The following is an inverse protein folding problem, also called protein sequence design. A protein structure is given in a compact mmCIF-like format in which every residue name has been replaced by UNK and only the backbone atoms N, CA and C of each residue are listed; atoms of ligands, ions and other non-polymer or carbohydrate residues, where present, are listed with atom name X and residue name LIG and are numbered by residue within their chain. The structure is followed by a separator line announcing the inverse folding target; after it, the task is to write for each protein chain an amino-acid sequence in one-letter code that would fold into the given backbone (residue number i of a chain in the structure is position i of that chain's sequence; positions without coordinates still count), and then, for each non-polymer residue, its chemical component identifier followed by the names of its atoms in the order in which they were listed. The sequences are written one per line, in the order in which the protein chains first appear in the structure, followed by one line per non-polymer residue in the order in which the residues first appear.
data_IF_629394171557
#
_entry.id   IF_629394171557
#
_cell.length_a   1.000
_cell.length_b   1.000
_cell.length_c   1.000
_cell.angle_alpha   90.00
_cell.angle_beta   90.00
_cell.angle_gamma   90.00
#
_symmetry.space_group_name_H-M   'P 1'
#
loop_
_entity.id
_entity.type
_entity.pdbx_description
1 polymer ?
#
# COMPACT_ATOMS: atom_id res chain seq x y z
N UNK A 1 -14.48 -8.43 4.12
CA UNK A 1 -15.37 -9.86 3.61
C UNK A 1 -16.34 -9.91 3.93
N UNK A 2 -17.16 -9.44 4.96
CA UNK A 2 -18.64 -8.65 5.09
C UNK A 2 -18.89 -7.57 3.40
N UNK A 3 -18.23 -6.51 2.52
CA UNK A 3 -18.58 -6.11 2.14
C UNK A 3 -18.57 -7.09 0.51
N UNK A 4 -17.90 -8.02 0.39
CA UNK A 4 -18.01 -9.15 -0.68
C UNK A 4 -19.08 -9.83 -0.36
N UNK A 5 -19.68 -10.06 0.59
CA UNK A 5 -20.28 -11.44 1.25
C UNK A 5 -18.88 -12.79 1.02
N UNK A 6 -18.15 -12.49 1.46
CA UNK A 6 -16.80 -13.64 1.47
C UNK A 6 -16.97 -14.44 2.58
N UNK A 7 -16.65 -16.04 2.34
CA UNK A 7 -16.28 -17.06 3.59
C UNK A 7 -14.75 -16.78 3.76
N UNK A 8 -14.22 -17.08 4.83
CA UNK A 8 -12.54 -17.40 4.82
C UNK A 8 -12.34 -18.50 3.45
N UNK A 9 -13.50 -19.92 2.95
CA UNK A 9 -13.12 -20.74 2.24
C UNK A 9 -13.16 -19.84 0.84
N UNK A 10 -13.81 -19.40 0.46
CA UNK A 10 -13.53 -17.83 -0.69
C UNK A 10 -12.42 -17.37 -0.78
N UNK A 11 -12.45 -16.73 0.40
CA UNK A 11 -10.98 -16.19 0.14
C UNK A 11 -9.68 -16.89 0.01
N UNK A 12 -9.75 -18.42 0.73
CA UNK A 12 -8.83 -19.17 0.39
C UNK A 12 -8.20 -19.41 -0.99
N UNK A 13 -9.77 -19.93 -1.38
CA UNK A 13 -9.93 -19.80 -3.54
C UNK A 13 -9.09 -18.78 -4.14
N UNK A 14 -9.86 -17.57 -3.86
CA UNK A 14 -9.40 -16.71 -4.37
C UNK A 14 -7.89 -16.26 -4.11
N UNK A 15 -7.36 -16.22 -2.94
CA UNK A 15 -5.80 -15.70 -2.43
C UNK A 15 -5.03 -16.92 -3.24
N UNK A 16 -5.30 -18.30 -3.25
CA UNK A 16 -4.91 -19.04 -3.70
C UNK A 16 -3.65 -19.77 -2.82
N UNK A 17 -4.68 -19.54 -1.40
CA UNK A 17 -4.00 -20.01 0.05
C UNK A 17 -4.70 -21.23 0.53
N UNK A 18 -3.63 -22.54 1.30
CA UNK A 18 -4.42 -23.06 1.77
C UNK A 18 -5.62 -22.83 3.00
N UNK A 19 -6.67 -23.08 3.13
CA UNK A 19 -7.67 -23.08 3.94
C UNK A 19 -7.30 -22.69 5.30
N UNK A 20 -6.59 -23.81 5.92
CA UNK A 20 -5.88 -23.72 7.35
C UNK A 20 -5.03 -22.62 7.30
N UNK A 21 -4.25 -22.02 6.17
CA UNK A 21 -3.45 -20.83 6.77
C UNK A 21 -4.55 -19.91 6.82
N UNK A 22 -5.79 -19.53 5.98
CA UNK A 22 -6.97 -18.55 6.09
C UNK A 22 -7.58 -18.80 7.81
N UNK A 23 -7.83 -19.77 7.90
CA UNK A 23 -8.24 -20.53 9.34
C UNK A 23 -7.47 -19.89 10.39
N UNK A 24 -6.27 -20.12 10.43
CA UNK A 24 -5.72 -19.86 11.31
C UNK A 24 -4.97 -18.50 11.29
N UNK A 25 -4.73 -17.64 10.38
CA UNK A 25 -4.89 -15.93 10.40
C UNK A 25 -5.69 -15.64 11.02
N UNK A 26 -6.96 -15.82 11.08
CA UNK A 26 -7.89 -15.35 11.63
C UNK A 26 -8.51 -15.97 13.13
N UNK A 27 -7.95 -17.36 13.50
CA UNK A 27 -8.23 -17.85 14.58
C UNK A 27 -7.20 -17.81 15.78
N UNK A 28 -5.81 -17.87 15.04
CA UNK A 28 -4.67 -17.78 16.07
C UNK A 28 -3.93 -16.18 16.25
N UNK A 29 -4.64 -15.24 15.91
CA UNK A 29 -4.20 -13.93 15.59
C UNK A 29 -2.69 -13.90 15.12
N UNK A 30 -2.47 -14.89 14.17
CA UNK A 30 -1.11 -14.77 13.77
C UNK A 30 -0.65 -13.86 12.74
N UNK A 31 0.33 -13.07 12.69
CA UNK A 31 1.02 -11.97 12.08
C UNK A 31 1.12 -13.05 10.74
N UNK A 32 0.06 -12.33 9.21
CA UNK A 32 0.93 -12.65 7.97
C UNK A 32 1.84 -13.09 7.60
N UNK A 33 2.52 -13.66 6.73
CA UNK A 33 3.83 -13.53 6.08
C UNK A 33 3.65 -12.36 5.03
N UNK A 34 4.97 -11.51 4.86
CA UNK A 34 4.64 -10.52 3.36
C UNK A 34 3.93 -11.71 2.57
N UNK A 35 4.33 -12.32 1.94
CA UNK A 35 3.79 -13.12 0.87
C UNK A 35 1.94 -13.65 1.06
N UNK A 36 1.75 -13.89 2.49
CA UNK A 36 0.12 -14.47 2.56
C UNK A 36 -0.49 -13.06 2.40
N UNK A 37 -0.11 -11.88 2.98
CA UNK A 37 -0.98 -10.71 2.82
C UNK A 37 -0.66 -10.30 1.29
N UNK A 38 0.26 -10.56 0.59
CA UNK A 38 0.50 -10.03 -0.83
C UNK A 38 -0.67 -10.72 -1.10
N UNK A 39 -0.82 -12.12 -1.11
CA UNK A 39 -2.04 -12.98 -1.56
C UNK A 39 -2.92 -12.38 -1.67
N UNK A 40 -3.91 -11.64 -0.40
CA UNK A 40 -4.31 -11.59 0.20
C UNK A 40 -5.10 -10.36 0.00
N UNK A 41 -4.72 -9.56 -0.69
CA UNK A 41 -4.64 -8.00 -1.35
C UNK A 41 -4.99 -8.29 -2.32
N UNK A 42 -4.04 -9.26 -3.39
CA UNK A 42 -4.39 -9.73 -4.97
C UNK A 42 -5.82 -9.81 -4.86
N UNK A 43 -5.74 -10.92 -4.21
CA UNK A 43 -7.73 -11.57 -4.07
C UNK A 43 -8.51 -10.59 -4.07
N UNK A 44 -8.70 -9.38 -3.36
CA UNK A 44 -9.17 -8.66 -3.02
C UNK A 44 -9.37 -7.59 -4.03
N UNK A 45 -8.30 -7.66 -5.15
CA UNK A 45 -7.85 -6.22 -5.97
C UNK A 45 -7.24 -5.36 -6.31
N UNK A 46 -6.41 -5.09 -4.83
CA UNK A 46 -5.38 -4.09 -4.24
C UNK A 46 -3.81 -4.37 -4.46
N UNK A 47 -3.20 -3.64 -3.80
CA UNK A 47 -1.64 -3.33 -3.76
C UNK A 47 -1.68 -3.34 -2.54
N UNK A 48 0.02 -3.83 -1.76
CA UNK A 48 0.52 -3.74 -0.90
C UNK A 48 0.23 -2.41 -0.51
N UNK A 49 0.42 -1.72 -1.06
CA UNK A 49 0.57 0.16 -0.98
C UNK A 49 -0.56 0.68 -0.88
N UNK A 50 -1.93 -0.33 -1.35
CA UNK A 50 -3.54 0.38 -1.23
C UNK A 50 -4.02 -0.08 0.60
N UNK A 51 -3.68 -1.55 0.65
CA UNK A 51 -3.47 -1.96 2.04
C UNK A 51 -3.23 -1.07 3.04
N UNK A 52 -2.13 -0.60 2.79
CA UNK A 52 -1.24 0.32 4.33
C UNK A 52 -1.34 1.49 4.04
N UNK A 53 -2.47 1.72 2.89
CA UNK A 53 -2.33 3.41 2.94
C UNK A 53 -3.70 3.86 3.72
N UNK A 54 -4.04 3.65 4.75
CA UNK A 54 -5.41 3.53 6.01
C UNK A 54 -6.90 4.25 5.33
N UNK A 55 -7.28 4.49 3.97
CA UNK A 55 -8.05 4.93 3.25
C UNK A 55 -7.67 6.03 3.00
N UNK A 56 -6.71 6.64 2.74
CA UNK A 56 -6.06 7.88 2.43
C UNK A 56 -5.67 7.21 0.53
N UNK A 57 -6.14 7.56 -0.59
CA UNK A 57 -5.43 6.89 -1.90
C UNK A 57 -4.05 7.06 -1.76
N UNK A 58 -3.33 6.04 -2.40
CA UNK A 58 -1.89 6.00 -2.45
C UNK A 58 -1.68 7.09 -2.91
N UNK A 59 -0.89 7.96 -3.07
CA UNK A 59 -0.67 9.04 -3.18
C UNK A 59 0.82 8.13 -4.69
N UNK A 60 0.13 8.33 -5.62
CA UNK A 60 0.58 8.07 -6.73
C UNK A 60 1.48 9.26 -7.37
N UNK A 61 2.65 9.84 -7.11
CA UNK A 61 3.30 10.73 -7.97
C UNK A 61 2.50 10.98 -9.21
N UNK A 62 2.27 12.62 -9.02
CA UNK A 62 2.23 12.41 -10.78
C UNK A 62 3.18 12.83 -11.63
N UNK A 63 3.38 12.60 -13.19
CA UNK A 63 4.52 12.93 -14.05
C UNK A 63 5.39 13.86 -13.24
N UNK A 64 4.69 15.07 -13.43
CA UNK A 64 5.31 16.18 -13.14
C UNK A 64 5.85 16.06 -11.37
N UNK A 65 5.20 15.72 -10.57
CA UNK A 65 5.81 15.48 -8.97
C UNK A 65 6.94 15.04 -8.89
N UNK A 66 6.86 13.36 -9.77
CA UNK A 66 7.99 12.62 -10.10
C UNK A 66 9.60 13.58 -10.74
N UNK A 67 9.13 14.38 -11.61
CA UNK A 67 10.39 15.31 -12.38
C UNK A 67 10.76 16.22 -11.40
N UNK A 68 9.96 16.68 -10.50
CA UNK A 68 9.62 17.64 -9.64
C UNK A 68 11.24 16.96 -8.50
N UNK A 69 10.73 15.93 -8.01
CA UNK A 69 11.61 14.99 -7.00
C UNK A 69 12.63 14.58 -7.48
N UNK A 70 12.94 14.54 -8.99
CA UNK A 70 14.05 14.19 -9.58
C UNK A 70 15.30 15.51 -9.88
N UNK A 71 14.66 16.35 -10.04
CA UNK A 71 15.35 17.69 -9.39
C UNK A 71 15.39 18.08 -8.68
N UNK A 72 14.85 17.63 -8.02
CA UNK A 72 14.95 18.07 -6.07
C UNK A 72 16.29 17.65 -5.81
N UNK A 73 16.63 15.98 -5.96
CA UNK A 73 17.30 15.22 -5.32
C UNK A 73 18.91 15.51 -6.22
N UNK A 74 18.79 16.67 -7.33
CA UNK A 74 20.25 17.17 -7.66
C UNK A 74 20.69 18.58 -6.78
N UNK A 75 19.87 19.45 -5.88
CA UNK A 75 20.27 20.30 -5.23
C UNK A 75 20.85 20.62 -4.19
N UNK A 76 21.67 21.09 -4.02
CA UNK A 76 22.26 21.33 -2.70
C UNK A 76 21.53 22.01 -1.66
N UNK A 77 21.83 21.28 -0.73
CA UNK A 77 21.39 22.33 0.88
C UNK A 77 20.85 23.41 1.01
N UNK A 78 21.68 24.48 0.13
CA UNK A 78 21.32 25.69 -0.07
C UNK A 78 19.97 25.96 -1.18
N UNK A 79 20.18 25.23 -1.79
CA UNK A 79 19.14 25.63 -3.02
C UNK A 79 17.57 24.41 -2.71
N UNK A 80 17.65 23.74 -1.90
CA UNK A 80 16.99 23.22 -1.48
C UNK A 80 15.96 23.98 0.17
N UNK A 81 16.94 24.36 0.72
CA UNK A 81 16.13 25.79 1.39
C UNK A 81 15.39 26.56 0.71
N UNK A 82 16.04 27.38 -0.37
CA UNK A 82 15.67 28.46 -0.92
C UNK A 82 14.24 28.12 -1.23
N UNK A 83 14.00 27.01 -2.18
CA UNK A 83 12.91 26.26 -2.78
C UNK A 83 12.03 26.01 -1.46
N UNK A 84 12.27 25.91 -0.64
CA UNK A 84 11.00 25.65 0.65
C UNK A 84 10.68 27.02 1.15
N UNK A 85 11.60 27.84 1.36
CA UNK A 85 11.24 29.18 1.48
C UNK A 85 10.16 29.88 0.53
N UNK A 86 10.42 29.62 -0.65
CA UNK A 86 9.65 29.86 -2.09
C UNK A 86 8.43 29.47 -1.79
N UNK A 87 7.92 28.19 -1.83
CA UNK A 87 6.85 26.80 -1.57
C UNK A 87 6.44 27.84 -0.12
N UNK A 88 6.62 28.48 0.64
CA UNK A 88 6.08 28.81 2.16
C UNK A 88 5.61 29.74 2.37
N UNK A 89 6.28 30.74 1.05
CA UNK A 89 5.07 32.13 0.63
C UNK A 89 3.99 32.06 0.09
N UNK A 90 3.72 31.02 -0.82
CA UNK A 90 2.64 30.88 -1.76
C UNK A 90 1.32 30.65 -0.85
#
# INVERSE_FOLDING_TARGET
MEERGWSEYKLAKMANLPQSTISNLFKRNNVPTLYTLEAICKAFGMTLAQFFSEGKEPMELTEEQRALFAKWATLSEKQKRVLFELIDIM
#
